data_IF_794598419467
#
_entry.id   IF_794598419467
#
_cell.length_a   1.000
_cell.length_b   1.000
_cell.length_c   1.000
_cell.angle_alpha   90.00
_cell.angle_beta   90.00
_cell.angle_gamma   90.00
#
_symmetry.space_group_name_H-M   'P 1'
#
loop_
_entity.id
_entity.type
_entity.pdbx_description
1 polymer ?
#
# COMPACT_ATOMS: atom_id res chain seq x y z
N UNK A 1 -18.95 51.28 11.55
CA UNK A 1 -19.37 50.07 11.30
C UNK A 1 -18.64 49.28 10.45
N UNK A 2 -19.49 49.29 9.14
CA UNK A 2 -19.55 48.93 8.15
C UNK A 2 -18.48 48.81 7.46
N UNK A 3 -17.34 49.80 7.46
CA UNK A 3 -16.36 49.51 6.90
C UNK A 3 -14.97 48.73 7.10
N UNK A 4 -15.21 48.72 9.01
CA UNK A 4 -14.36 47.82 9.43
C UNK A 4 -14.63 46.10 9.24
N UNK A 5 -16.06 45.93 9.06
CA UNK A 5 -16.19 44.66 9.17
C UNK A 5 -15.99 44.50 7.42
N UNK A 6 -16.08 45.02 6.67
CA UNK A 6 -15.64 44.73 4.95
C UNK A 6 -14.37 44.70 4.94
N UNK A 7 -13.25 45.22 5.72
CA UNK A 7 -11.36 45.10 5.85
C UNK A 7 -11.63 44.21 6.73
N UNK A 8 -12.25 43.14 7.75
CA UNK A 8 -12.02 42.39 8.23
C UNK A 8 -11.95 41.04 7.28
N UNK A 9 -13.46 41.15 6.71
CA UNK A 9 -13.42 39.99 5.66
C UNK A 9 -12.58 40.33 4.47
N UNK A 10 -11.94 41.13 3.81
CA UNK A 10 -11.23 41.46 2.88
C UNK A 10 -9.61 40.92 3.18
N UNK A 11 -9.16 41.15 4.48
CA UNK A 11 -7.54 40.15 5.25
C UNK A 11 -8.26 38.78 5.75
N UNK A 12 -8.94 38.48 5.97
CA UNK A 12 -9.43 37.15 6.10
C UNK A 12 -9.57 36.05 5.08
N UNK A 13 -10.31 36.24 4.04
CA UNK A 13 -9.89 36.10 2.45
C UNK A 13 -8.64 36.07 2.08
N UNK A 14 -8.06 37.13 2.42
CA UNK A 14 -6.29 37.38 1.89
C UNK A 14 -5.53 35.81 2.73
N UNK A 15 -5.83 35.76 4.25
CA UNK A 15 -4.95 35.03 4.58
C UNK A 15 -5.36 34.03 4.24
N UNK A 16 -6.73 33.21 3.88
CA UNK A 16 -7.01 32.06 3.09
C UNK A 16 -6.72 31.52 2.23
N UNK A 17 -6.68 32.70 1.11
CA UNK A 17 -6.04 32.45 -0.21
C UNK A 17 -4.45 32.06 -0.04
N UNK A 18 -3.46 32.92 0.83
CA UNK A 18 -2.50 32.88 1.32
C UNK A 18 -2.18 31.10 1.91
N UNK A 19 -2.84 30.55 3.01
CA UNK A 19 -2.60 29.45 3.09
C UNK A 19 -2.94 28.25 2.11
N UNK A 20 -3.72 28.78 1.22
CA UNK A 20 -4.30 27.11 0.03
C UNK A 20 -2.76 27.74 -0.42
N UNK A 21 -2.58 28.91 -1.03
CA UNK A 21 -1.35 29.14 -2.42
C UNK A 21 0.00 28.48 -1.39
N UNK A 22 0.23 28.48 -0.16
CA UNK A 22 1.54 27.91 0.64
C UNK A 22 1.33 26.24 0.55
N UNK A 23 -0.14 25.64 0.55
CA UNK A 23 -0.54 24.16 0.79
C UNK A 23 -0.31 23.79 -0.49
N UNK A 24 -1.13 24.49 -1.71
CA UNK A 24 -1.31 23.57 -2.72
C UNK A 24 -0.16 22.68 -3.28
N UNK A 25 0.51 23.58 -3.34
CA UNK A 25 2.21 22.61 -4.01
C UNK A 25 2.31 21.86 -3.48
N UNK A 26 2.42 21.75 -2.23
CA UNK A 26 2.62 20.87 -1.48
C UNK A 26 1.93 19.47 -1.29
N UNK A 27 0.62 19.58 -1.52
CA UNK A 27 -0.57 18.69 -1.62
C UNK A 27 -0.59 17.66 -2.81
N UNK A 28 0.47 18.41 -4.04
CA UNK A 28 0.57 17.42 -5.50
C UNK A 28 2.15 17.07 -5.27
N UNK A 29 2.74 17.04 -4.42
CA UNK A 29 4.18 16.26 -4.16
C UNK A 29 4.10 14.83 -3.42
N UNK A 30 4.61 14.21 -3.65
CA UNK A 30 4.84 12.61 -3.56
C UNK A 30 5.78 12.89 -2.67
N UNK A 31 4.96 13.14 -1.15
CA UNK A 31 6.12 13.47 0.18
C UNK A 31 5.58 12.31 0.85
N UNK A 32 6.93 11.23 1.81
CA UNK A 32 6.55 10.56 2.73
C UNK A 32 5.14 10.94 4.27
N UNK A 33 4.41 10.07 4.23
CA UNK A 33 2.98 10.95 5.26
C UNK A 33 3.92 11.00 6.80
N UNK A 34 3.27 12.01 7.62
CA UNK A 34 3.52 12.17 8.78
C UNK A 34 2.92 11.13 9.72
N UNK A 35 3.71 11.34 11.09
CA UNK A 35 3.74 10.00 11.68
C UNK A 35 2.10 9.97 12.03
N UNK A 36 1.44 11.12 12.56
CA UNK A 36 -0.11 11.54 12.97
C UNK A 36 -0.78 10.85 11.35
N UNK A 37 -0.59 11.07 10.32
CA UNK A 37 -1.34 10.89 9.40
C UNK A 37 -1.61 8.78 9.01
N UNK A 38 -0.14 8.75 9.32
CA UNK A 38 0.37 7.13 9.22
C UNK A 38 -0.37 6.42 10.05
N UNK A 39 -0.80 6.55 11.64
CA UNK A 39 -1.22 6.35 12.60
C UNK A 39 -3.37 6.35 12.34
N UNK A 40 -3.11 7.55 12.13
CA UNK A 40 -4.70 7.57 11.89
C UNK A 40 -4.95 6.03 10.46
N UNK A 41 -4.16 6.96 9.27
CA UNK A 41 -4.25 5.59 8.11
C UNK A 41 -4.54 4.37 8.28
N UNK A 42 -3.77 3.83 9.45
CA UNK A 42 -3.29 2.70 9.76
C UNK A 42 -4.03 2.09 10.28
N UNK A 43 -5.15 2.66 11.72
CA UNK A 43 -5.99 2.46 12.35
C UNK A 43 -7.89 2.08 11.48
N UNK A 44 -7.66 3.18 10.24
CA UNK A 44 -8.77 3.22 9.67
C UNK A 44 -8.56 2.14 8.68
N UNK A 45 -7.05 1.47 7.69
CA UNK A 45 -7.21 0.29 7.15
C UNK A 45 -7.58 -0.46 7.80
N UNK A 46 -7.14 -0.73 9.13
CA UNK A 46 -7.14 -2.28 9.56
C UNK A 46 -8.56 -2.24 10.34
N UNK A 47 -9.75 -1.51 10.66
CA UNK A 47 -10.27 -1.53 11.10
C UNK A 47 -12.02 -0.95 10.76
N UNK A 48 -11.62 -0.24 9.34
CA UNK A 48 -12.59 0.08 8.64
C UNK A 48 -12.98 -0.19 7.09
N UNK A 49 -11.79 -0.12 6.60
CA UNK A 49 -11.77 0.04 5.45
C UNK A 49 -11.36 -1.25 4.42
N UNK A 50 -10.37 -2.39 5.07
CA UNK A 50 -10.27 -3.81 5.16
C UNK A 50 -11.34 -4.40 5.36
N UNK A 51 -12.08 -5.01 4.24
CA UNK A 51 -12.68 -5.86 4.72
C UNK A 51 -12.41 -7.91 5.21
N UNK A 52 -13.44 -8.38 5.09
CA UNK A 52 -13.05 -9.69 5.16
C UNK A 52 -12.17 -10.03 6.43
N UNK A 53 -12.15 -9.69 7.68
CA UNK A 53 -11.14 -9.99 8.85
C UNK A 53 -11.29 -11.47 9.49
N UNK A 54 -12.27 -11.56 9.28
CA UNK A 54 -12.72 -12.81 9.87
C UNK A 54 -12.77 -14.46 9.06
N UNK A 55 -12.27 -13.84 7.46
CA UNK A 55 -11.57 -14.87 6.32
C UNK A 55 -10.96 -16.10 6.98
N UNK A 56 -10.97 -17.27 6.54
CA UNK A 56 -9.64 -17.79 6.36
C UNK A 56 -9.33 -18.87 5.76
N UNK A 57 -8.20 -18.66 5.10
CA UNK A 57 -7.91 -19.16 3.92
C UNK A 57 -8.28 -20.53 3.62
N UNK A 58 -8.89 -21.02 2.57
CA UNK A 58 -8.98 -22.66 2.64
C UNK A 58 -8.21 -23.26 2.25
N UNK A 59 -6.96 -22.70 1.88
CA UNK A 59 -5.41 -23.47 1.01
C UNK A 59 -4.74 -24.14 2.74
N UNK A 60 -4.15 -25.47 2.44
CA UNK A 60 -3.64 -25.39 3.46
C UNK A 60 -2.00 -25.07 3.77
N UNK A 61 -1.69 -24.64 4.47
CA UNK A 61 -0.28 -24.06 4.30
C UNK A 61 1.04 -25.35 4.28
N UNK A 62 1.25 -25.79 3.04
CA UNK A 62 2.34 -26.66 2.92
C UNK A 62 3.54 -26.02 1.81
N UNK A 63 4.25 -26.89 1.55
CA UNK A 63 5.20 -26.55 0.58
C UNK A 63 4.64 -26.12 -0.85
N UNK A 64 3.76 -26.96 -1.50
CA UNK A 64 3.35 -26.68 -2.86
C UNK A 64 2.52 -25.55 -2.68
N UNK A 65 1.54 -24.85 -2.26
CA UNK A 65 0.85 -23.98 -2.16
C UNK A 65 1.87 -22.54 -1.79
N UNK A 66 3.36 -22.78 -1.24
CA UNK A 66 3.83 -21.60 -0.98
C UNK A 66 4.83 -21.42 -2.40
N UNK A 67 5.07 -22.74 -3.13
CA UNK A 67 5.72 -22.51 -4.78
C UNK A 67 4.53 -21.92 -5.47
N UNK A 68 3.46 -22.47 -5.06
CA UNK A 68 2.18 -21.80 -6.24
C UNK A 68 2.17 -20.35 -5.95
N UNK A 69 2.00 -19.91 -4.36
CA UNK A 69 1.95 -18.45 -4.18
C UNK A 69 3.03 -18.03 -4.60
N UNK A 70 4.12 -18.16 -4.36
CA UNK A 70 5.24 -17.69 -5.10
C UNK A 70 5.42 -17.25 -6.78
N UNK A 71 4.78 -18.50 -7.37
CA UNK A 71 5.09 -18.44 -8.86
C UNK A 71 4.20 -17.20 -9.65
N UNK A 72 2.66 -17.30 -8.50
CA UNK A 72 2.03 -16.19 -8.84
C UNK A 72 2.29 -14.47 -8.38
N UNK A 73 3.18 -14.52 -7.37
CA UNK A 73 3.46 -13.31 -7.36
C UNK A 73 4.77 -12.88 -8.00
N UNK A 74 5.70 -13.86 -8.83
CA UNK A 74 6.48 -13.34 -9.34
C UNK A 74 6.14 -12.84 -10.81
N UNK A 75 4.88 -13.55 -11.06
CA UNK A 75 4.35 -12.67 -12.54
C UNK A 75 3.91 -11.42 -12.34
N UNK A 76 3.00 -11.64 -11.23
CA UNK A 76 1.97 -9.98 -10.90
C UNK A 76 2.80 -9.12 -10.00
N UNK A 77 3.21 -9.07 -8.98
CA UNK A 77 3.73 -7.96 -7.91
C UNK A 77 5.16 -7.94 -8.02
N UNK A 78 6.00 -8.33 -8.24
CA UNK A 78 7.71 -8.39 -8.63
C UNK A 78 8.31 -6.89 -8.62
N UNK A 79 7.66 -6.55 -9.71
CA UNK A 79 7.39 -4.77 -10.54
C UNK A 79 7.09 -3.62 -9.14
N UNK A 80 6.61 -4.09 -8.58
CA UNK A 80 6.32 -3.07 -7.43
C UNK A 80 7.02 -3.79 -6.33
N UNK A 81 6.82 -5.12 -5.73
CA UNK A 81 7.14 -5.32 -4.69
C UNK A 81 8.62 -5.97 -4.43
N UNK A 82 9.40 -6.26 -5.57
CA UNK A 82 10.35 -7.40 -5.34
C UNK A 82 10.41 -8.72 -5.20
N UNK A 83 11.59 -9.41 -5.76
CA UNK A 83 11.24 -10.51 -5.87
C UNK A 83 11.17 -11.07 -4.66
N UNK A 84 11.69 -10.59 -3.07
CA UNK A 84 11.35 -11.07 -1.83
C UNK A 84 10.25 -10.14 -1.02
N UNK A 85 9.45 -9.56 -2.16
CA UNK A 85 8.37 -8.79 -1.37
C UNK A 85 8.56 -7.78 0.10
N UNK A 86 9.85 -7.64 -0.50
CA UNK A 86 10.60 -6.48 0.50
C UNK A 86 11.31 -5.01 -0.09
N UNK A 87 10.71 -4.85 -1.75
CA UNK A 87 11.44 -3.73 -2.46
C UNK A 87 12.54 -4.24 -3.38
N UNK A 88 13.56 -5.03 -2.75
CA UNK A 88 14.62 -5.28 -3.33
C UNK A 88 14.68 -4.97 -4.54
N UNK A 89 15.75 -3.79 -5.10
CA UNK A 89 16.02 -3.45 -6.55
C UNK A 89 14.79 -2.59 -6.74
N UNK A 90 14.20 -2.47 -6.76
CA UNK A 90 13.00 -1.26 -7.00
C UNK A 90 12.61 -0.62 -6.58
N UNK A 91 13.57 0.61 -8.02
CA UNK A 91 14.10 1.91 -7.68
C UNK A 91 13.02 2.90 -7.35
N UNK A 92 11.86 2.81 -7.54
CA UNK A 92 10.68 4.04 -7.14
C UNK A 92 10.27 3.31 -5.95
N UNK A 93 9.94 2.52 -4.97
CA UNK A 93 9.19 1.91 -3.78
C UNK A 93 9.09 3.26 -2.83
N UNK A 94 10.09 3.43 -2.93
CA UNK A 94 10.07 5.07 -1.42
C UNK A 94 9.88 6.27 -2.11
N UNK A 95 9.59 6.37 -3.79
CA UNK A 95 9.52 7.65 -3.84
C UNK A 95 8.11 7.96 -4.34
N UNK A 96 7.40 7.04 -4.43
CA UNK A 96 5.77 7.29 -4.67
C UNK A 96 4.82 7.27 -3.49
N UNK A 97 4.21 7.84 -3.24
CA UNK A 97 2.93 8.53 -1.69
C UNK A 97 1.36 7.51 -2.35
N UNK A 98 1.46 7.35 -1.45
CA UNK A 98 2.29 6.33 -0.24
C UNK A 98 3.00 5.75 -0.67
N UNK A 99 4.33 5.23 0.31
CA UNK A 99 5.45 4.46 -0.30
C UNK A 99 4.95 3.26 -0.31
N UNK A 100 5.44 2.42 -1.03
CA UNK A 100 5.25 0.44 -0.78
C UNK A 100 6.10 0.35 -0.19
N UNK A 101 4.95 -0.62 1.04
CA UNK A 101 5.65 -1.05 2.02
C UNK A 101 5.83 -2.38 2.32
N UNK A 102 7.24 -2.68 2.76
CA UNK A 102 7.65 -4.16 3.02
C UNK A 102 6.45 -5.39 3.04
N UNK A 103 6.21 -5.68 2.68
CA UNK A 103 5.40 -7.37 3.19
C UNK A 103 5.88 -8.03 4.23
N UNK A 104 7.06 -7.50 4.54
CA UNK A 104 7.35 -8.56 5.90
C UNK A 104 7.50 -7.74 6.55
N UNK A 105 6.87 -6.43 6.65
CA UNK A 105 7.05 -5.07 8.06
C UNK A 105 6.18 -5.78 8.79
N UNK A 106 5.86 -5.92 10.16
CA UNK A 106 5.22 -5.76 11.26
C UNK A 106 3.62 -5.00 10.86
N UNK A 107 3.77 -4.10 10.05
CA UNK A 107 2.11 -3.38 9.79
C UNK A 107 1.45 -4.49 8.95
N UNK A 108 2.13 -4.52 7.74
CA UNK A 108 1.45 -5.34 6.58
C UNK A 108 1.33 -7.21 7.16
N UNK A 109 2.30 -7.84 7.76
CA UNK A 109 1.69 -9.12 8.52
C UNK A 109 0.53 -9.15 9.80
N UNK A 110 0.53 -7.85 10.63
CA UNK A 110 -0.07 -7.59 11.20
C UNK A 110 -1.83 -8.02 10.74
N UNK A 111 -2.34 -7.97 9.52
CA UNK A 111 -3.51 -8.11 8.70
C UNK A 111 -3.87 -10.00 8.98
N UNK A 112 -4.91 -10.25 8.73
CA UNK A 112 -5.45 -11.43 8.30
C UNK A 112 -5.15 -11.95 7.51
N UNK A 113 -5.29 -13.33 7.42
CA UNK A 113 -5.30 -13.67 6.00
C UNK A 113 -6.12 -13.43 4.81
N UNK A 114 -7.77 -13.32 5.64
CA UNK A 114 -9.04 -12.61 5.03
C UNK A 114 -8.77 -11.19 4.43
N UNK A 115 -7.85 -10.26 5.55
CA UNK A 115 -7.75 -8.98 5.23
C UNK A 115 -6.65 -8.81 3.78
N UNK A 116 -5.72 -9.71 3.57
CA UNK A 116 -4.55 -9.62 2.76
C UNK A 116 -5.25 -10.29 1.77
N UNK A 117 -5.94 -10.87 1.40
CA UNK A 117 -7.07 -11.75 0.27
C UNK A 117 -8.03 -10.10 -0.29
N UNK A 118 -8.54 -9.58 0.63
CA UNK A 118 -9.40 -8.49 0.43
C UNK A 118 -8.37 -7.54 -0.36
N UNK A 119 -7.43 -7.15 0.17
CA UNK A 119 -6.36 -6.25 -0.26
C UNK A 119 -6.06 -6.69 -1.62
N UNK A 120 -5.55 -8.06 -1.87
CA UNK A 120 -5.50 -8.13 -3.42
C UNK A 120 -6.00 -8.37 -4.07
N UNK A 121 -7.52 -8.51 -3.98
CA UNK A 121 -8.83 -8.59 -4.96
C UNK A 121 -9.24 -7.24 -5.15
N UNK A 122 -9.22 -6.30 -4.22
CA UNK A 122 -9.51 -5.00 -4.62
C UNK A 122 -8.45 -3.91 -4.64
N UNK A 123 -7.56 -3.86 -4.64
CA UNK A 123 -6.29 -3.65 -4.27
C UNK A 123 -6.40 -2.13 -3.14
N UNK A 124 -5.39 -0.73 -3.32
CA UNK A 124 -5.18 -0.33 -1.96
C UNK A 124 -5.56 1.36 -2.67
N UNK A 125 -6.80 2.30 -2.71
CA UNK A 125 -6.87 3.29 -3.18
C UNK A 125 -6.86 4.48 -2.09
N UNK A 126 -5.77 5.73 -2.22
CA UNK A 126 -5.09 5.49 -3.50
C UNK A 126 -3.94 5.50 -4.00
N UNK A 127 -3.23 4.10 -3.32
CA UNK A 127 -1.48 3.85 -3.47
C UNK A 127 -1.45 3.33 -4.95
N UNK A 128 -2.40 3.45 -5.61
CA UNK A 128 -1.80 2.69 -7.13
C UNK A 128 -1.41 1.53 -6.72
N UNK A 129 -1.65 0.69 -5.90
CA UNK A 129 -1.50 -0.88 -5.92
C UNK A 129 -3.35 -1.44 -6.91
N UNK A 130 -3.38 -2.29 -7.83
CA UNK A 130 -4.39 -2.51 -8.36
C UNK A 130 -4.83 -3.48 -7.97
N UNK A 131 -6.29 -3.78 -7.83
CA UNK A 131 -7.17 -5.22 -7.57
C UNK A 131 -6.25 -6.23 -8.41
N UNK A 132 -6.70 -7.46 -8.29
CA UNK A 132 -6.55 -8.97 -9.08
C UNK A 132 -7.46 -9.60 -9.25
N UNK A 133 -8.76 -9.05 -8.53
CA UNK A 133 -9.92 -10.06 -8.70
C UNK A 133 -10.15 -10.03 -10.11
N UNK A 134 -10.11 -11.09 -10.80
CA UNK A 134 -10.69 -11.67 -12.36
C UNK A 134 -9.67 -11.68 -13.22
N UNK A 135 -8.48 -11.27 -12.97
CA UNK A 135 -7.04 -11.54 -13.41
C UNK A 135 -6.55 -12.63 -13.10
N UNK A 136 -6.69 -12.99 -11.72
CA UNK A 136 -6.03 -13.99 -10.67
C UNK A 136 -7.44 -14.99 -9.95
N UNK A 137 -7.14 -16.37 -10.16
CA UNK A 137 -7.75 -16.96 -9.42
C UNK A 137 -8.04 -17.08 -8.13
N UNK A 138 -9.17 -17.47 -7.36
CA UNK A 138 -9.35 -17.48 -5.80
C UNK A 138 -8.06 -18.33 -5.69
N UNK A 139 -7.50 -19.27 -5.95
CA UNK A 139 -6.61 -20.49 -5.45
C UNK A 139 -5.29 -19.44 -5.48
N UNK A 140 -5.09 -18.48 -6.36
CA UNK A 140 -3.74 -18.02 -6.96
C UNK A 140 -3.31 -17.21 -5.67
N UNK A 141 -4.65 -16.06 -5.75
CA UNK A 141 -4.54 -15.50 -4.90
C UNK A 141 -4.84 -15.84 -3.26
N UNK A 142 -5.05 -16.52 -2.76
CA UNK A 142 -5.29 -17.52 -1.88
C UNK A 142 -3.96 -18.12 -1.38
N UNK A 143 -3.25 -18.27 -2.57
CA UNK A 143 -1.97 -18.87 -2.49
C UNK A 143 -0.76 -18.07 -2.35
N UNK A 144 -0.59 -16.90 -2.68
CA UNK A 144 -0.29 -15.45 -2.56
C UNK A 144 -0.40 -15.47 -0.89
N UNK A 145 -1.32 -15.71 -0.22
CA UNK A 145 -1.23 -14.67 0.80
C UNK A 145 -0.46 -16.28 1.57
N UNK A 146 -0.62 -16.95 1.42
CA UNK A 146 0.40 -18.34 2.08
C UNK A 146 1.81 -18.22 1.80
N UNK A 147 2.29 -17.18 0.71
CA UNK A 147 3.45 -17.12 -0.07
C UNK A 147 3.98 -15.77 1.08
N UNK A 148 3.18 -15.22 1.22
CA UNK A 148 3.33 -13.73 2.02
C UNK A 148 3.74 -13.92 3.64
N UNK A 149 3.44 -15.03 4.02
CA UNK A 149 3.35 -15.66 5.49
C UNK A 149 5.16 -16.05 5.32
N UNK A 150 5.50 -16.56 4.28
CA UNK A 150 6.95 -17.16 4.48
C UNK A 150 7.80 -16.48 3.58
N UNK A 151 7.77 -15.03 3.54
CA UNK A 151 8.68 -14.78 2.28
C UNK A 151 9.91 -14.60 2.45
N UNK A 152 11.36 -14.62 1.71
CA UNK A 152 12.03 -14.93 1.74
C UNK A 152 13.25 -13.57 2.44
N UNK A 153 14.63 -14.02 2.90
CA UNK A 153 14.97 -12.85 3.67
C UNK A 153 15.53 -11.95 2.28
N UNK A 154 15.37 -10.72 3.28
CA UNK A 154 16.04 -9.14 2.07
C UNK A 154 17.08 -9.44 1.43
N UNK A 155 16.71 -9.20 0.14
CA UNK A 155 17.77 -9.58 -1.14
C UNK A 155 18.40 -10.48 -1.07
N UNK A 156 17.51 -12.17 -0.93
CA UNK A 156 17.86 -13.48 -0.95
C UNK A 156 17.87 -14.05 -2.53
N UNK A 157 16.63 -13.25 -3.19
CA UNK A 157 16.13 -13.52 -4.50
C UNK A 157 16.51 -12.56 -5.24
N UNK A 158 17.82 -11.69 -5.40
CA UNK A 158 18.18 -10.75 -5.76
C UNK A 158 17.29 -9.77 -6.18
N UNK A 159 17.17 -8.85 -7.27
CA UNK A 159 16.68 -7.94 -8.44
C UNK A 159 15.56 -8.23 -9.09
N UNK A 160 14.75 -7.72 -9.57
CA UNK A 160 14.03 -7.79 -10.67
C UNK A 160 14.52 -7.56 -11.84
N UNK A 161 14.80 -8.33 -13.04
CA UNK A 161 15.31 -8.72 -14.02
C UNK A 161 15.42 -7.41 -14.74
N UNK A 162 13.84 -6.41 -14.62
CA UNK A 162 13.17 -5.17 -15.18
C UNK A 162 13.96 -4.07 -15.12
N UNK A 163 14.97 -4.34 -13.34
CA UNK A 163 15.99 -3.34 -13.01
C UNK A 163 17.31 -3.41 -13.16
N UNK A 164 17.63 -4.80 -12.96
CA UNK A 164 18.88 -5.03 -14.01
C UNK A 164 19.55 -4.34 -14.57
N UNK A 165 20.55 -3.30 -15.14
CA UNK A 165 21.67 -2.72 -15.88
C UNK A 165 22.81 -3.19 -16.19
#
# INVERSE_FOLDING_TARGET
MRNRIILAAIALVILLCGAIAGVAPRACMATPPGKLETAIAYSAKHHIFIGNKNQKNPLPDNAQTRVDGKEAFSHYCVACHGMDGQNTGVPFADHISPPIPSLASPEVQSYTDGQLKWILDYGVYPSGMPGSRGTLSDDELWSIVVFLRHLPPAGSQGEPEMYTH
#
